data_IF_863235558967
#
_entry.id   IF_863235558967
#
_cell.length_a   1.000
_cell.length_b   1.000
_cell.length_c   1.000
_cell.angle_alpha   90.00
_cell.angle_beta   90.00
_cell.angle_gamma   90.00
#
_symmetry.space_group_name_H-M   'P 1'
#
loop_
_entity.id
_entity.type
_entity.pdbx_description
1 polymer ?
#
# COMPACT_ATOMS: atom_id res chain seq x y z
N UNK A 1 -18.35 -13.88 -2.13
CA UNK A 1 -16.82 -13.71 -1.75
C UNK A 1 -16.68 -13.08 -1.41
N UNK A 2 -15.60 -12.85 -0.54
CA UNK A 2 -14.72 -11.90 0.23
C UNK A 2 -14.10 -10.63 -0.68
N UNK A 3 -14.23 -9.49 -0.84
CA UNK A 3 -14.13 -8.71 -1.94
C UNK A 3 -12.83 -7.94 -1.59
N UNK A 4 -11.70 -7.36 -2.33
CA UNK A 4 -10.37 -7.24 -1.59
C UNK A 4 -10.78 -6.24 -0.70
N UNK A 5 -9.78 -6.37 0.00
CA UNK A 5 -9.52 -5.35 1.51
C UNK A 5 -8.26 -4.65 1.04
N UNK A 6 -8.78 -3.07 1.39
CA UNK A 6 -7.85 -2.39 1.15
C UNK A 6 -7.93 -1.02 2.78
N UNK A 7 -6.80 -1.08 3.43
CA UNK A 7 -6.34 -0.24 4.48
C UNK A 7 -5.85 1.11 3.76
N UNK A 8 -6.20 2.37 4.57
CA UNK A 8 -5.66 3.59 3.75
C UNK A 8 -5.27 3.97 5.63
N UNK A 9 -3.76 4.38 5.81
CA UNK A 9 -3.18 4.78 7.13
C UNK A 9 -2.87 6.38 6.79
N UNK A 10 -3.97 7.28 7.42
CA UNK A 10 -2.95 8.61 7.10
C UNK A 10 -2.11 8.92 8.57
N UNK A 11 -0.96 8.60 8.62
CA UNK A 11 -0.24 9.10 9.88
C UNK A 11 0.65 10.71 9.89
N UNK A 12 0.94 11.30 8.68
CA UNK A 12 1.27 12.77 8.62
C UNK A 12 0.40 13.00 7.97
N UNK A 13 0.33 14.45 9.39
CA UNK A 13 -0.99 15.69 9.21
C UNK A 13 -0.66 16.19 8.03
N UNK A 14 -0.03 16.35 6.96
CA UNK A 14 0.63 17.36 5.81
C UNK A 14 -0.37 16.51 4.82
N UNK A 15 -0.85 15.30 5.11
CA UNK A 15 -1.56 14.62 3.87
C UNK A 15 -3.11 14.76 4.17
N UNK A 16 -3.44 15.11 5.47
CA UNK A 16 -4.79 15.53 5.78
C UNK A 16 -5.09 17.23 5.59
N UNK A 17 -4.32 17.35 4.94
CA UNK A 17 -4.24 19.20 4.09
C UNK A 17 -4.90 18.76 2.81
N UNK A 18 -4.87 17.88 1.94
CA UNK A 18 -5.38 17.39 0.92
C UNK A 18 -6.80 16.63 1.14
N UNK A 19 -7.40 17.37 0.22
CA UNK A 19 -9.26 16.89 0.36
C UNK A 19 -9.60 15.42 -0.14
N UNK A 20 -9.68 14.94 1.00
CA UNK A 20 -10.09 13.29 0.02
C UNK A 20 -9.05 12.31 0.23
N UNK A 21 -7.97 12.53 0.68
CA UNK A 21 -6.62 11.12 0.06
C UNK A 21 -7.52 9.97 0.05
N UNK A 22 -8.17 9.44 1.33
CA UNK A 22 -8.50 7.95 0.93
C UNK A 22 -9.45 7.60 0.24
N UNK A 23 -10.06 8.65 -0.27
CA UNK A 23 -11.60 8.54 -1.04
C UNK A 23 -11.05 8.22 -2.48
N UNK A 24 -9.82 9.36 -2.62
CA UNK A 24 -8.91 9.40 -3.87
C UNK A 24 -7.88 8.30 -4.20
N UNK A 25 -7.69 7.64 -3.37
CA UNK A 25 -6.80 6.67 -3.01
C UNK A 25 -7.57 5.18 -3.54
N UNK A 26 -8.46 5.06 -2.54
CA UNK A 26 -9.72 4.07 -3.11
C UNK A 26 -10.23 3.90 -5.04
N UNK A 27 -10.15 5.18 -4.93
CA UNK A 27 -10.89 4.88 -6.91
C UNK A 27 -9.97 4.46 -7.40
N UNK A 28 -8.56 5.28 -7.37
CA UNK A 28 -6.79 4.70 -8.04
C UNK A 28 -7.16 2.91 -8.18
N UNK A 29 -7.19 2.41 -6.48
CA UNK A 29 -7.00 1.49 -7.10
C UNK A 29 -8.33 0.41 -7.79
N UNK A 30 -9.37 0.94 -7.43
CA UNK A 30 -10.65 0.56 -7.84
C UNK A 30 -10.08 0.45 -9.31
N UNK A 31 -9.65 1.69 -10.02
CA UNK A 31 -9.38 1.60 -11.22
C UNK A 31 -8.44 0.49 -11.74
N UNK A 32 -6.98 0.67 -10.97
CA UNK A 32 -6.00 -0.05 -11.16
C UNK A 32 -6.44 -1.66 -10.97
N UNK A 33 -7.21 -2.27 -10.67
CA UNK A 33 -8.27 -3.29 -10.32
C UNK A 33 -8.60 -3.42 -11.81
N UNK A 34 -9.48 -3.00 -12.82
CA UNK A 34 -10.03 -2.92 -13.73
C UNK A 34 -8.78 -3.09 -14.84
N UNK A 35 -7.93 -3.08 -14.52
CA UNK A 35 -6.61 -2.40 -15.62
C UNK A 35 -6.02 -3.87 -15.37
N UNK A 36 -5.43 -4.32 -14.30
CA UNK A 36 -3.96 -4.95 -13.83
C UNK A 36 -4.92 -6.38 -13.49
N UNK A 37 -4.23 -7.31 -13.93
CA UNK A 37 -4.05 -8.70 -13.71
C UNK A 37 -3.70 -8.79 -11.81
N UNK A 38 -4.94 -9.20 -11.33
CA UNK A 38 -5.27 -9.39 -10.25
C UNK A 38 -5.69 -10.28 -9.50
N UNK A 39 -5.49 -10.54 -8.57
CA UNK A 39 -6.23 -11.89 -7.81
C UNK A 39 -7.70 -11.46 -7.44
N UNK A 40 -8.63 -12.71 -7.43
CA UNK A 40 -10.01 -12.21 -6.91
C UNK A 40 -10.41 -11.59 -5.93
N UNK A 41 -9.84 -11.93 -5.06
CA UNK A 41 -9.25 -11.00 -3.79
C UNK A 41 -8.39 -10.96 -3.03
N UNK A 42 -8.26 -10.15 -2.66
CA UNK A 42 -6.64 -9.37 -2.36
C UNK A 42 -6.74 -8.11 -1.10
N UNK A 43 -5.56 -8.50 -0.10
CA UNK A 43 -5.50 -7.37 0.85
C UNK A 43 -4.29 -6.32 0.39
N UNK A 44 -4.56 -5.37 0.36
CA UNK A 44 -3.25 -4.44 0.84
C UNK A 44 -3.41 -3.09 1.87
N UNK A 45 -2.50 -2.35 2.03
CA UNK A 45 -2.02 -1.31 2.99
C UNK A 45 -1.60 -0.31 2.46
N UNK A 46 -2.20 1.12 2.21
CA UNK A 46 -1.52 2.37 1.86
C UNK A 46 -1.16 3.23 3.09
N UNK A 47 -0.20 3.72 3.02
CA UNK A 47 0.29 4.38 4.37
C UNK A 47 0.69 5.82 3.99
N UNK A 48 0.33 6.90 4.77
CA UNK A 48 0.53 8.12 3.84
C UNK A 48 1.30 8.93 5.06
N UNK A 49 2.45 8.73 5.30
CA UNK A 49 4.05 9.54 6.01
C UNK A 49 4.46 10.53 6.06
N UNK A 50 5.66 10.60 6.99
CA UNK A 50 6.22 11.76 6.78
C UNK A 50 7.70 11.32 5.86
N UNK A 51 8.37 12.14 5.13
CA UNK A 51 9.39 12.28 4.36
C UNK A 51 10.96 11.43 5.31
N UNK A 52 10.85 11.81 6.33
CA UNK A 52 11.31 11.29 7.42
C UNK A 52 10.97 9.25 7.78
N UNK A 53 10.08 9.49 8.02
CA UNK A 53 9.78 8.08 8.32
C UNK A 53 10.03 7.09 6.85
N UNK A 54 9.59 7.70 5.15
CA UNK A 54 10.06 7.23 4.49
C UNK A 54 11.57 6.70 4.31
N UNK A 55 12.51 7.73 4.46
CA UNK A 55 14.06 7.89 4.71
C UNK A 55 14.41 7.03 5.49
N UNK A 56 13.98 7.16 6.67
CA UNK A 56 14.49 5.50 7.73
C UNK A 56 14.07 3.93 7.35
N UNK A 57 12.85 3.74 6.79
CA UNK A 57 12.31 2.70 6.04
C UNK A 57 13.36 2.53 4.82
N UNK A 58 13.52 3.30 3.90
CA UNK A 58 14.80 3.35 2.60
C UNK A 58 15.72 2.68 3.05
N UNK A 59 16.50 3.69 3.85
CA UNK A 59 17.87 2.80 4.62
C UNK A 59 17.90 1.32 5.23
N UNK A 60 16.74 1.46 6.22
CA UNK A 60 16.88 0.04 6.75
C UNK A 60 16.41 -0.89 5.65
N UNK A 61 15.66 -1.08 4.92
CA UNK A 61 15.14 -1.81 4.25
C UNK A 61 16.10 -1.50 2.86
N UNK A 62 16.35 -0.59 2.33
CA UNK A 62 17.40 -0.93 0.90
C UNK A 62 18.58 -0.17 1.33
N UNK A 63 18.93 0.22 2.07
CA UNK A 63 20.49 0.67 2.15
C UNK A 63 20.93 2.00 1.90
N UNK A 64 19.77 2.62 1.29
CA UNK A 64 19.59 3.81 0.24
C UNK A 64 19.36 4.82 1.79
N UNK A 65 20.11 5.66 2.61
CA UNK A 65 19.83 6.66 3.48
C UNK A 65 19.41 8.10 2.76
N UNK A 66 18.19 8.59 1.95
CA UNK A 66 17.53 9.44 1.49
C UNK A 66 16.15 8.93 1.13
N UNK A 67 14.94 10.17 1.04
CA UNK A 67 13.67 10.19 1.15
C UNK A 67 13.15 9.78 -0.51
N UNK A 68 12.34 8.69 -0.35
CA UNK A 68 12.04 8.42 -1.67
C UNK A 68 10.12 8.45 -1.92
N UNK A 69 9.56 8.85 -3.23
CA UNK A 69 8.32 8.46 -3.17
C UNK A 69 7.29 7.86 -2.74
N UNK A 70 7.91 7.18 -3.37
CA UNK A 70 7.40 5.51 -2.80
C UNK A 70 8.21 4.06 -2.46
N UNK A 71 8.03 3.76 -1.39
CA UNK A 71 8.57 2.44 -1.00
C UNK A 71 7.28 1.23 -1.36
N UNK A 72 7.77 0.40 -1.34
CA UNK A 72 6.14 -1.07 -1.55
C UNK A 72 7.17 -2.33 -0.98
N UNK A 73 6.43 -2.97 -0.20
CA UNK A 73 6.92 -4.13 0.31
C UNK A 73 6.03 -5.23 0.37
N UNK A 74 6.58 -6.09 -0.32
CA UNK A 74 5.18 -7.28 -0.88
C UNK A 74 4.62 -8.08 0.02
N UNK A 75 3.35 -8.35 0.51
CA UNK A 75 3.06 -9.48 1.60
C UNK A 75 3.06 -10.50 1.25
N UNK A 76 3.82 -10.77 0.24
CA UNK A 76 3.80 -12.07 -0.68
C UNK A 76 5.33 -12.32 -0.64
N UNK A 77 5.49 -13.57 -0.04
CA UNK A 77 7.03 -14.65 -0.10
C UNK A 77 7.57 -15.18 -1.11
N UNK A 78 6.68 -16.34 -1.75
CA UNK A 78 6.17 -16.94 -2.39
C UNK A 78 5.67 -18.71 -1.85
N UNK A 79 4.77 -18.21 -0.42
CA UNK A 79 4.49 -19.29 0.25
C UNK A 79 2.54 -19.61 -0.74
N UNK A 80 2.17 -20.51 -1.00
CA UNK A 80 0.75 -20.59 -1.26
C UNK A 80 -0.30 -20.19 -0.61
N UNK A 81 -1.19 -19.62 -0.92
CA UNK A 81 -2.26 -18.89 -1.12
C UNK A 81 -3.02 -19.75 -0.35
N UNK A 82 -3.58 -19.37 0.79
CA UNK A 82 -4.93 -20.31 1.51
C UNK A 82 -6.39 -20.22 0.78
N UNK A 83 -6.75 -21.25 0.47
CA UNK A 83 -8.27 -21.26 -0.33
C UNK A 83 -9.37 -20.27 0.68
N UNK A 84 -9.59 -19.72 0.00
CA UNK A 84 -10.98 -18.89 0.17
C UNK A 84 -10.28 -17.32 1.24
N UNK A 85 -8.54 -17.22 0.99
CA UNK A 85 -8.57 -15.65 1.97
C UNK A 85 -8.20 -14.77 0.88
N UNK A 86 -8.51 -13.70 0.87
CA UNK A 86 -7.38 -12.99 0.20
C UNK A 86 -5.94 -12.60 0.01
N UNK A 87 -5.61 -12.77 -1.36
CA UNK A 87 -4.17 -12.85 -1.34
C UNK A 87 -2.84 -11.12 -0.89
N UNK A 88 -2.34 -11.47 -0.11
CA UNK A 88 -1.76 -10.55 0.37
C UNK A 88 -0.40 -9.58 -0.72
N UNK A 89 -0.85 -8.79 -0.89
CA UNK A 89 -0.11 -7.92 -1.61
C UNK A 89 0.67 -6.81 -1.01
N UNK A 90 0.31 -6.86 0.18
CA UNK A 90 1.45 -6.12 1.11
C UNK A 90 1.01 -4.62 0.75
N UNK A 91 2.45 -3.57 1.33
CA UNK A 91 2.02 -2.52 1.88
C UNK A 91 3.01 -1.43 0.87
N UNK A 92 1.97 -0.27 0.69
CA UNK A 92 2.84 0.99 -0.13
C UNK A 92 2.92 1.88 0.88
N UNK A 93 3.96 2.52 0.90
CA UNK A 93 4.56 3.26 1.80
C UNK A 93 4.13 4.95 1.05
N UNK A 94 3.87 6.06 1.31
CA UNK A 94 4.00 7.34 0.90
C UNK A 94 4.54 8.14 1.60
#
# INVERSE_FOLDING_TARGET
>A
MPGSQIDICIRDENWRQIPGPERFIRKIITAAQGLCETPEAFEMSIVLDSDLAVQALNRDFRGKDAPTNVLSFPGYDGAALLPGQPAPLGDIIL
#
